data_IF_460442663024
#
_entry.id   IF_460442663024
#
_cell.length_a   1.000
_cell.length_b   1.000
_cell.length_c   1.000
_cell.angle_alpha   90.00
_cell.angle_beta   90.00
_cell.angle_gamma   90.00
#
_symmetry.space_group_name_H-M   'P 1'
#
loop_
_entity.id
_entity.type
_entity.pdbx_description
1 polymer ?
#
# COMPACT_ATOMS: atom_id res chain seq x y z
N UNK A 1 -8.65 -9.03 -24.24
CA UNK A 1 -8.14 -8.65 -23.06
C UNK A 1 -8.52 -7.33 -22.83
N UNK A 2 -9.38 -6.95 -21.79
CA UNK A 2 -9.76 -6.03 -21.06
C UNK A 2 -8.41 -5.09 -20.37
N UNK A 3 -8.21 -4.03 -20.64
CA UNK A 3 -7.18 -3.02 -20.91
C UNK A 3 -6.45 -3.18 -19.69
N UNK A 4 -5.33 -3.03 -19.36
CA UNK A 4 -4.47 -2.77 -18.67
C UNK A 4 -3.89 -1.58 -18.15
N UNK A 5 -3.67 -0.52 -19.22
CA UNK A 5 -4.09 0.90 -19.02
C UNK A 5 -5.32 1.25 -18.78
N UNK A 6 -6.26 0.93 -18.99
CA UNK A 6 -7.65 1.32 -17.89
C UNK A 6 -7.60 1.31 -16.43
N UNK A 7 -7.22 0.05 -16.14
CA UNK A 7 -6.60 -0.15 -14.54
C UNK A 7 -5.80 1.16 -13.76
N UNK A 8 -4.52 1.06 -14.27
CA UNK A 8 -3.79 2.52 -14.06
C UNK A 8 -4.02 3.60 -13.99
N UNK A 9 -5.04 4.15 -14.88
CA UNK A 9 -5.53 5.78 -15.14
C UNK A 9 -6.25 5.38 -13.96
N UNK A 10 -7.31 4.94 -13.98
CA UNK A 10 -7.94 4.98 -12.44
C UNK A 10 -7.09 4.89 -11.37
N UNK A 11 -5.97 4.00 -10.94
CA UNK A 11 -5.70 4.49 -9.49
C UNK A 11 -4.98 5.75 -9.52
N UNK A 12 -4.14 6.00 -10.70
CA UNK A 12 -3.62 7.43 -10.76
C UNK A 12 -4.64 8.75 -10.82
N UNK A 13 -6.23 8.76 -11.16
CA UNK A 13 -6.99 9.34 -10.66
C UNK A 13 -7.87 9.80 -9.81
N UNK A 14 -7.45 8.34 -8.88
CA UNK A 14 -7.86 8.11 -7.42
C UNK A 14 -6.94 8.40 -6.55
N UNK A 15 -5.35 8.11 -6.56
CA UNK A 15 -4.17 8.72 -5.79
C UNK A 15 -3.88 10.17 -6.03
N UNK A 16 -4.52 11.07 -5.32
CA UNK A 16 -3.85 12.01 -5.60
C UNK A 16 -2.16 12.41 -5.74
N UNK A 17 -1.54 12.99 -6.42
CA UNK A 17 -0.58 13.27 -6.52
C UNK A 17 0.71 11.80 -7.19
N UNK A 18 -0.05 10.50 -7.17
CA UNK A 18 0.64 9.62 -7.11
C UNK A 18 2.12 9.61 -8.50
N UNK A 19 1.52 9.98 -9.57
CA UNK A 19 1.99 10.52 -10.42
C UNK A 19 3.59 10.99 -10.76
N UNK A 20 3.53 11.73 -9.25
CA UNK A 20 4.63 12.50 -9.67
C UNK A 20 5.98 11.34 -8.65
N UNK A 21 5.62 10.84 -8.28
CA UNK A 21 6.33 9.40 -7.07
C UNK A 21 6.14 8.14 -7.67
N UNK A 22 6.06 8.22 -9.12
CA UNK A 22 6.05 6.71 -10.11
C UNK A 22 7.30 6.97 -10.25
N UNK A 23 8.59 6.05 -10.75
CA UNK A 23 9.42 6.31 -11.32
C UNK A 23 8.94 6.04 -13.37
N UNK A 24 10.10 6.15 -14.19
CA UNK A 24 9.57 6.39 -15.69
C UNK A 24 9.35 4.87 -15.87
N UNK A 25 8.30 5.04 -16.68
CA UNK A 25 7.52 3.22 -16.75
C UNK A 25 7.21 2.25 -15.70
N UNK A 26 7.08 2.90 -15.00
CA UNK A 26 6.38 2.85 -13.77
C UNK A 26 4.96 2.51 -13.78
N UNK A 27 3.88 1.52 -13.89
CA UNK A 27 2.70 1.63 -13.86
C UNK A 27 1.89 0.99 -12.77
N UNK A 28 1.27 1.34 -11.92
CA UNK A 28 0.25 1.16 -10.80
C UNK A 28 -0.80 -0.11 -11.10
N UNK A 29 -0.91 -1.27 -10.56
CA UNK A 29 -1.15 -2.05 -11.39
C UNK A 29 -2.38 -2.98 -10.47
N UNK A 30 -2.27 -1.98 -9.19
CA UNK A 30 -3.41 -2.80 -8.26
C UNK A 30 -3.09 -1.56 -6.62
N UNK A 31 -4.49 -1.14 -6.56
CA UNK A 31 -4.49 -0.45 -4.95
C UNK A 31 -5.59 -0.56 -4.18
N UNK A 32 -5.50 -0.55 -2.93
CA UNK A 32 -6.12 -0.93 -1.67
C UNK A 32 -5.73 -0.18 -0.17
N UNK A 33 -6.80 0.45 0.31
CA UNK A 33 -6.57 0.75 1.46
C UNK A 33 -6.56 0.33 2.24
N UNK A 34 -4.77 0.27 3.41
CA UNK A 34 -4.47 -1.05 4.32
C UNK A 34 -3.68 -0.04 5.29
N UNK A 35 -3.14 -1.16 5.91
CA UNK A 35 -2.37 -0.98 7.17
C UNK A 35 -0.92 -1.20 6.60
N UNK A 36 0.03 -0.32 6.45
CA UNK A 36 1.47 -0.69 6.37
C UNK A 36 2.56 -0.55 7.42
N UNK A 37 3.08 -1.85 7.60
CA UNK A 37 4.05 -1.35 8.67
C UNK A 37 5.85 -2.48 8.25
N UNK A 38 6.74 -1.43 7.90
CA UNK A 38 7.59 -1.75 7.50
C UNK A 38 8.70 -2.30 8.13
N UNK A 39 8.34 -2.67 9.73
CA UNK A 39 9.37 -3.59 10.54
C UNK A 39 10.21 -2.40 11.03
N UNK A 40 10.36 -1.59 10.21
CA UNK A 40 11.73 -0.20 10.48
C UNK A 40 11.89 0.88 11.83
N UNK A 41 10.40 0.88 12.06
CA UNK A 41 9.62 1.38 13.17
C UNK A 41 8.74 1.76 13.97
N UNK A 42 8.33 2.34 14.92
CA UNK A 42 7.12 1.97 16.23
C UNK A 42 5.77 1.87 15.47
N UNK A 43 5.36 2.62 14.33
CA UNK A 43 3.91 3.25 13.93
C UNK A 43 3.80 2.09 12.80
N UNK A 44 2.95 1.63 12.78
CA UNK A 44 1.55 1.12 11.71
C UNK A 44 0.90 2.35 10.87
N UNK A 45 0.84 2.30 9.70
CA UNK A 45 0.32 3.55 8.99
C UNK A 45 -0.79 3.22 8.19
N UNK A 46 -2.21 3.97 8.59
CA UNK A 46 -3.09 3.53 7.63
C UNK A 46 -2.65 4.59 6.41
N UNK A 47 -2.92 4.07 5.19
CA UNK A 47 -2.50 4.39 3.77
C UNK A 47 -3.23 3.80 2.41
N UNK A 48 -3.23 4.23 1.28
CA UNK A 48 -3.21 3.21 0.42
C UNK A 48 -2.36 2.17 -0.03
N UNK A 49 -1.92 0.79 -0.14
CA UNK A 49 -1.41 -0.07 -0.58
C UNK A 49 -1.01 0.18 -2.14
N UNK A 50 -0.25 0.58 -3.00
CA UNK A 50 -0.09 0.20 -4.08
C UNK A 50 0.79 -0.54 -4.31
N UNK A 51 0.36 -1.65 -5.60
CA UNK A 51 1.42 -2.59 -6.32
C UNK A 51 1.86 -2.37 -7.79
N UNK A 52 2.82 -1.83 -8.35
CA UNK A 52 3.46 -1.66 -9.50
C UNK A 52 4.02 -2.85 -10.22
N UNK A 53 4.37 -2.84 -11.25
CA UNK A 53 5.48 -3.57 -11.93
C UNK A 53 7.00 -3.45 -11.40
N UNK A 54 7.01 -2.62 -10.44
CA UNK A 54 8.59 -2.61 -9.63
C UNK A 54 8.80 -2.72 -8.07
N UNK A 55 7.47 -2.33 -7.88
CA UNK A 55 7.61 -2.17 -6.08
C UNK A 55 6.28 -2.10 -5.79
N UNK A 56 6.23 -2.78 -4.08
CA UNK A 56 4.91 -2.35 -3.56
C UNK A 56 4.97 -1.63 -2.69
N UNK A 57 4.04 -0.92 -2.41
CA UNK A 57 4.68 1.05 -1.30
C UNK A 57 3.39 0.94 -0.92
N UNK A 58 3.49 1.56 0.34
CA UNK A 58 2.35 2.17 1.02
C UNK A 58 2.72 4.07 0.97
N UNK A 59 1.16 4.58 0.16
CA UNK A 59 1.27 5.85 0.13
C UNK A 59 0.02 6.40 0.34
N UNK A 60 0.20 7.93 1.17
CA UNK A 60 -1.11 8.76 1.43
C UNK A 60 -0.11 10.26 0.72
N UNK A 61 -1.11 11.47 0.29
CA UNK A 61 -0.80 12.46 0.15
C UNK A 61 -2.10 13.48 0.64
N UNK A 62 -1.74 14.01 1.36
CA UNK A 62 -2.53 15.18 1.92
C UNK A 62 -2.31 16.54 1.89
N UNK A 63 -2.83 17.45 1.04
CA UNK A 63 -2.31 18.67 0.56
C UNK A 63 -2.99 19.77 1.49
N UNK A 64 -3.59 19.39 2.42
CA UNK A 64 -4.67 20.30 3.33
C UNK A 64 -5.00 19.80 4.53
N UNK A 65 -4.84 19.97 5.76
CA UNK A 65 -4.40 21.53 6.03
C UNK A 65 -3.07 21.72 6.05
N UNK A 66 -2.19 20.94 5.71
CA UNK A 66 -0.54 21.28 5.33
C UNK A 66 0.01 19.89 4.18
N UNK A 67 1.10 20.10 3.60
CA UNK A 67 0.82 18.66 2.49
C UNK A 67 2.13 17.60 3.57
N UNK A 68 1.53 16.60 3.11
CA UNK A 68 1.94 15.37 4.00
C UNK A 68 2.34 14.14 2.83
N UNK A 69 3.28 14.21 2.53
CA UNK A 69 3.20 12.62 2.02
C UNK A 69 4.09 11.36 3.11
N UNK A 70 3.39 10.29 2.77
CA UNK A 70 3.43 9.16 3.50
C UNK A 70 4.20 7.83 2.18
N UNK A 71 5.47 7.62 1.63
CA UNK A 71 6.18 6.97 0.57
C UNK A 71 7.38 6.00 1.28
N UNK A 72 6.94 4.67 1.84
CA UNK A 72 8.06 3.65 1.90
C UNK A 72 7.64 2.43 0.84
N UNK A 73 8.64 2.11 0.51
CA UNK A 73 8.62 1.26 -0.67
C UNK A 73 9.40 -0.41 -0.34
N UNK A 74 8.99 -1.22 -0.89
CA UNK A 74 9.64 -2.63 -0.98
C UNK A 74 10.03 -2.96 -2.79
N UNK A 75 10.61 -2.78 -3.18
CA UNK A 75 11.21 -3.38 -4.70
C UNK A 75 10.68 -4.77 -4.64
N UNK A 76 10.19 -4.88 -5.48
CA UNK A 76 9.19 -6.35 -6.26
C UNK A 76 10.74 -7.63 -6.17
N UNK A 77 11.93 -7.17 -6.86
CA UNK A 77 13.23 -7.65 -6.69
C UNK A 77 13.84 -8.11 -4.99
N UNK A 78 13.55 -7.26 -4.76
CA UNK A 78 14.03 -7.58 -3.14
C UNK A 78 12.90 -9.04 -2.44
N UNK A 79 11.69 -8.70 -2.83
CA UNK A 79 10.87 -9.68 -1.81
C UNK A 79 10.96 -11.21 -1.95
N UNK A 80 11.38 -11.66 -1.60
CA UNK A 80 12.40 -13.38 -0.79
C UNK A 80 10.62 -14.30 -0.54
N UNK A 81 9.98 -13.72 -0.51
CA UNK A 81 9.06 -14.68 0.46
C UNK A 81 7.58 -13.69 0.52
N UNK A 82 6.07 -14.57 0.41
CA UNK A 82 4.94 -13.67 0.80
C UNK A 82 4.25 -14.35 1.58
N UNK A 83 3.69 -14.17 2.67
CA UNK A 83 3.05 -14.50 3.74
C UNK A 83 1.96 -14.15 4.10
N UNK A 84 0.51 -15.20 4.01
CA UNK A 84 0.19 -14.64 4.36
C UNK A 84 -0.96 -14.82 5.97
N UNK A 85 -0.55 -14.07 7.25
CA UNK A 85 -0.68 -14.55 8.77
C UNK A 85 -2.06 -13.89 8.81
N UNK A 86 -3.26 -15.30 8.74
CA UNK A 86 -4.60 -14.91 9.22
C UNK A 86 -4.17 -15.42 10.76
N UNK A 87 -4.70 -14.40 11.88
CA UNK A 87 -4.91 -13.58 12.99
C UNK A 87 -6.62 -15.08 13.14
N UNK A 88 -6.49 -16.43 13.47
CA UNK A 88 -7.61 -17.58 14.20
C UNK A 88 -7.97 -16.30 15.54
N UNK A 89 -8.78 -15.31 15.42
CA UNK A 89 -9.48 -14.64 16.54
C UNK A 89 -10.08 -15.81 17.42
N UNK A 90 -9.35 -16.93 17.85
CA UNK A 90 -10.12 -17.24 19.36
C UNK A 90 -10.51 -16.87 20.33
N UNK A 91 -11.70 -16.51 20.55
CA UNK A 91 -12.20 -15.63 21.47
C UNK A 91 -12.05 -16.60 22.61
N UNK A 92 -10.93 -15.95 23.82
CA UNK A 92 -10.61 -16.62 24.89
C UNK A 92 -11.75 -15.83 25.80
N UNK A 93 -12.95 -16.36 25.76
CA UNK A 93 -13.59 -16.28 26.75
C UNK A 93 -13.41 -16.59 28.37
N UNK A 94 -12.22 -15.93 28.86
CA UNK A 94 -11.72 -16.51 30.08
C UNK A 94 -13.26 -15.80 31.39
N UNK A 95 -14.26 -17.01 31.27
CA UNK A 95 -15.19 -17.02 32.32
C UNK A 95 -14.61 -16.34 33.40
N UNK A 96 -14.94 -14.96 34.03
CA UNK A 96 -14.87 -14.21 35.38
C UNK A 96 -15.58 -15.34 36.43
N UNK A 97 -14.75 -16.70 36.93
CA UNK A 97 -15.53 -17.04 38.04
C UNK A 97 -14.83 -16.57 39.57
#
# INVERSE_FOLDING_TARGET
MPSRIGTAEKILNRLKGLHNNLQADEQPLFSMPAIWDGGQGQHATPCDIVVTNLRVFGYYYVSFPRERLFLDALPLKSIRAISLRQKSFEPIFRELL
#
